data_IF_782663983506
#
_entry.id   IF_782663983506
#
_cell.length_a   1.000
_cell.length_b   1.000
_cell.length_c   1.000
_cell.angle_alpha   90.00
_cell.angle_beta   90.00
_cell.angle_gamma   90.00
#
_symmetry.space_group_name_H-M   'P 1'
#
loop_
_entity.id
_entity.type
_entity.pdbx_description
1 polymer ?
#
# COMPACT_ATOMS: atom_id res chain seq x y z
N UNK A 1 19.49 5.97 -34.35
CA UNK A 1 19.60 4.93 -34.80
C UNK A 1 20.19 3.56 -34.84
N UNK A 2 21.23 3.58 -33.54
CA UNK A 2 21.98 2.20 -33.26
C UNK A 2 21.62 2.05 -31.91
N UNK A 3 20.68 2.97 -31.23
CA UNK A 3 20.61 2.28 -29.37
C UNK A 3 19.92 1.19 -29.66
N UNK A 4 18.27 0.67 -31.04
CA UNK A 4 17.56 0.21 -30.74
C UNK A 4 18.70 -1.46 -30.74
N UNK A 5 19.20 -1.91 -31.63
CA UNK A 5 19.70 -3.29 -31.98
C UNK A 5 20.49 -3.39 -30.66
N UNK A 6 21.21 -2.40 -29.55
CA UNK A 6 21.99 -2.83 -28.74
C UNK A 6 20.94 -3.13 -27.79
N UNK A 7 20.18 -2.56 -27.67
CA UNK A 7 19.50 -2.76 -25.96
C UNK A 7 18.87 -4.26 -26.16
N UNK A 8 17.83 -4.84 -27.40
CA UNK A 8 17.84 -6.33 -27.15
C UNK A 8 18.99 -6.97 -27.37
N UNK A 9 19.98 -6.48 -27.27
CA UNK A 9 20.81 -7.77 -26.96
C UNK A 9 21.55 -7.88 -25.59
N UNK A 10 21.52 -6.71 -24.73
CA UNK A 10 21.87 -6.68 -23.44
C UNK A 10 20.41 -7.35 -22.47
N UNK A 11 18.75 -6.96 -22.93
CA UNK A 11 17.91 -7.45 -22.29
C UNK A 11 18.04 -9.19 -22.38
N UNK A 12 18.50 -9.55 -23.64
CA UNK A 12 18.51 -11.10 -23.68
C UNK A 12 19.35 -11.82 -23.04
N UNK A 13 20.52 -11.18 -23.22
CA UNK A 13 21.93 -11.23 -21.78
C UNK A 13 21.52 -11.21 -20.41
N UNK A 14 20.61 -10.34 -20.12
CA UNK A 14 20.17 -10.29 -18.56
C UNK A 14 19.27 -11.55 -18.63
N UNK A 15 18.25 -11.78 -19.23
CA UNK A 15 17.23 -12.90 -19.17
C UNK A 15 17.79 -14.24 -18.70
N UNK A 16 18.80 -14.16 -19.74
CA UNK A 16 19.43 -15.95 -20.04
C UNK A 16 20.55 -15.82 -18.68
N UNK A 17 21.42 -14.36 -18.50
CA UNK A 17 21.77 -14.72 -17.15
C UNK A 17 21.17 -14.98 -15.41
N UNK A 18 19.70 -14.64 -15.90
CA UNK A 18 18.92 -15.02 -14.53
C UNK A 18 18.25 -16.23 -14.78
N UNK A 19 17.76 -16.42 -15.73
CA UNK A 19 17.45 -18.29 -15.76
C UNK A 19 18.55 -19.11 -15.16
N UNK A 20 19.93 -19.18 -15.81
CA UNK A 20 20.74 -19.57 -15.32
C UNK A 20 21.39 -19.39 -14.00
N UNK A 21 21.05 -18.72 -13.10
CA UNK A 21 21.13 -17.92 -11.86
C UNK A 21 20.37 -19.00 -10.65
N UNK A 22 18.80 -18.52 -11.73
CA UNK A 22 17.90 -18.92 -10.59
C UNK A 22 17.00 -19.57 -11.15
N UNK A 23 17.27 -20.35 -12.04
CA UNK A 23 15.78 -21.20 -12.99
C UNK A 23 14.94 -21.01 -12.92
N UNK A 24 14.21 -21.33 -13.12
CA UNK A 24 12.54 -21.30 -13.74
C UNK A 24 11.88 -20.30 -12.68
N UNK A 25 11.95 -19.98 -11.77
CA UNK A 25 11.51 -18.91 -11.11
C UNK A 25 11.28 -17.80 -11.25
N UNK A 26 12.50 -17.69 -11.94
CA UNK A 26 12.41 -15.96 -13.14
C UNK A 26 10.92 -15.80 -13.79
N UNK A 27 10.97 -17.25 -14.66
CA UNK A 27 9.62 -17.08 -15.58
C UNK A 27 8.45 -16.72 -15.03
N UNK A 28 7.93 -16.66 -13.70
CA UNK A 28 6.99 -16.25 -12.83
C UNK A 28 7.20 -14.62 -12.34
N UNK A 29 8.05 -13.61 -12.53
CA UNK A 29 8.57 -12.63 -12.68
C UNK A 29 8.33 -11.67 -13.31
N UNK A 30 7.33 -10.74 -12.94
CA UNK A 30 6.57 -9.88 -14.43
C UNK A 30 7.78 -8.79 -14.47
N UNK A 31 8.08 -8.74 -16.02
CA UNK A 31 8.58 -7.68 -16.24
C UNK A 31 7.34 -6.43 -17.07
N UNK A 32 8.08 -5.42 -16.25
CA UNK A 32 7.92 -4.24 -16.63
C UNK A 32 8.52 -3.44 -17.58
N UNK A 33 8.26 -2.75 -18.76
CA UNK A 33 8.54 -2.07 -20.06
C UNK A 33 8.71 -0.56 -19.55
N UNK A 34 9.91 -0.03 -18.88
CA UNK A 34 9.79 1.41 -19.14
C UNK A 34 9.00 1.71 -17.10
N UNK A 35 9.63 3.18 -17.14
CA UNK A 35 8.72 4.30 -16.14
C UNK A 35 7.83 5.36 -17.03
N UNK A 36 6.62 5.40 -16.83
CA UNK A 36 6.14 6.72 -16.80
C UNK A 36 5.90 7.48 -18.26
N UNK A 37 6.15 6.60 -19.31
CA UNK A 37 6.84 7.32 -20.55
C UNK A 37 5.61 8.44 -21.52
N UNK A 38 4.52 8.74 -20.11
CA UNK A 38 3.98 9.54 -20.63
C UNK A 38 4.40 10.70 -19.95
N UNK A 39 4.99 10.90 -19.39
CA UNK A 39 5.57 12.10 -18.75
C UNK A 39 6.83 12.32 -19.90
N UNK A 40 7.29 13.53 -19.96
CA UNK A 40 8.88 14.15 -20.73
C UNK A 40 9.79 14.17 -19.77
N UNK A 41 9.75 14.04 -18.39
CA UNK A 41 11.07 13.80 -17.47
C UNK A 41 11.57 12.56 -17.81
N UNK A 42 10.53 11.62 -17.68
CA UNK A 42 11.17 10.05 -17.58
C UNK A 42 10.97 9.70 -19.15
N UNK A 43 10.32 10.56 -20.30
CA UNK A 43 10.42 9.79 -21.64
C UNK A 43 10.40 11.14 -22.02
N UNK A 44 11.68 11.09 -23.34
CA UNK A 44 12.04 12.12 -24.10
C UNK A 44 10.40 12.55 -24.83
N UNK A 45 10.17 14.04 -24.67
CA UNK A 45 8.70 14.34 -25.48
C UNK A 45 7.45 13.99 -24.86
N UNK A 46 7.72 13.26 -24.08
CA UNK A 46 6.56 11.77 -23.87
C UNK A 46 6.05 10.95 -25.26
N UNK A 47 6.97 10.95 -26.57
CA UNK A 47 6.81 10.15 -27.54
C UNK A 47 6.07 9.10 -28.10
N UNK A 48 4.39 8.93 -27.48
CA UNK A 48 4.04 7.66 -27.49
C UNK A 48 4.40 6.75 -28.86
N UNK A 49 4.72 7.20 -29.92
CA UNK A 49 5.02 6.07 -31.07
C UNK A 49 6.48 5.57 -30.54
N UNK A 50 7.11 6.40 -29.92
CA UNK A 50 8.40 6.17 -29.89
C UNK A 50 8.37 4.97 -28.92
N UNK A 51 7.78 5.11 -28.02
CA UNK A 51 7.54 4.02 -26.47
C UNK A 51 6.74 3.15 -27.24
N UNK A 52 5.92 2.78 -27.93
CA UNK A 52 5.23 1.81 -28.41
C UNK A 52 5.53 0.43 -29.36
N UNK A 53 7.10 1.35 -29.85
CA UNK A 53 7.84 0.64 -30.63
C UNK A 53 8.67 0.18 -29.74
N UNK A 54 9.06 0.63 -28.56
CA UNK A 54 10.38 -0.17 -27.57
C UNK A 54 9.41 -0.85 -27.35
N UNK A 55 8.41 -0.82 -26.82
CA UNK A 55 8.06 -2.30 -26.12
C UNK A 55 7.47 -3.37 -27.06
N UNK A 56 7.25 -3.01 -27.76
CA UNK A 56 6.87 -4.19 -29.62
C UNK A 56 8.30 -5.30 -29.40
N UNK A 57 9.35 -3.91 -29.48
CA UNK A 57 10.47 -4.68 -29.38
C UNK A 57 11.20 -5.23 -28.29
N UNK A 58 10.53 -4.77 -26.89
CA UNK A 58 11.22 -5.51 -26.16
C UNK A 58 10.45 -6.57 -25.42
N UNK A 59 8.95 -6.73 -26.04
CA UNK A 59 8.17 -7.82 -25.53
C UNK A 59 8.51 -9.04 -26.70
N UNK A 60 8.88 -8.85 -27.62
CA UNK A 60 9.54 -9.53 -28.69
C UNK A 60 11.15 -10.65 -28.49
N UNK A 61 12.06 -9.46 -27.75
CA UNK A 61 12.97 -9.90 -27.23
C UNK A 61 13.11 -10.74 -26.35
N UNK A 62 12.00 -10.47 -25.13
CA UNK A 62 11.89 -11.21 -24.18
C UNK A 62 10.96 -12.45 -24.30
N UNK A 63 10.40 -12.45 -25.02
CA UNK A 63 9.72 -14.09 -25.12
C UNK A 63 10.48 -14.80 -26.65
N UNK A 64 11.41 -14.26 -27.42
CA UNK A 64 12.04 -15.15 -27.98
C UNK A 64 13.23 -15.68 -26.96
N UNK A 65 13.66 -15.18 -25.88
CA UNK A 65 14.61 -16.11 -24.46
C UNK A 65 14.15 -17.26 -24.35
N UNK A 66 12.23 -17.02 -23.87
CA UNK A 66 11.16 -17.55 -23.59
C UNK A 66 9.86 -17.27 -23.26
N UNK A 67 9.38 -17.89 -23.94
CA UNK A 67 8.17 -17.38 -23.77
C UNK A 67 7.06 -17.30 -22.87
N UNK A 68 7.23 -18.27 -21.64
CA UNK A 68 6.94 -18.17 -20.07
C UNK A 68 7.39 -17.04 -19.93
N UNK A 69 8.02 -16.12 -19.93
CA UNK A 69 8.00 -14.80 -19.76
C UNK A 69 6.91 -13.77 -19.60
N UNK A 70 6.46 -13.44 -18.26
CA UNK A 70 5.67 -12.30 -18.00
C UNK A 70 5.81 -11.18 -18.64
N UNK A 71 5.09 -10.19 -19.73
CA UNK A 71 5.58 -9.12 -19.95
C UNK A 71 4.76 -8.04 -20.26
N UNK A 72 4.76 -6.75 -19.23
CA UNK A 72 3.65 -5.98 -19.38
C UNK A 72 3.87 -4.78 -19.73
N UNK A 73 3.54 -3.62 -19.51
CA UNK A 73 3.17 -1.93 -19.25
C UNK A 73 1.85 -1.51 -19.05
N UNK A 74 1.66 -0.40 -19.81
CA UNK A 74 2.61 0.67 -19.82
C UNK A 74 2.74 1.55 -18.83
N UNK A 75 3.32 1.12 -17.32
CA UNK A 75 3.62 2.00 -16.29
C UNK A 75 3.17 3.36 -16.58
N UNK A 76 2.04 3.90 -17.16
CA UNK A 76 1.70 5.45 -17.15
C UNK A 76 1.25 5.98 -15.68
N UNK A 77 1.69 7.34 -15.79
CA UNK A 77 0.88 8.17 -14.35
C UNK A 77 -0.67 8.54 -14.99
N UNK A 78 -1.12 9.31 -13.78
CA UNK A 78 -2.59 9.63 -13.86
C UNK A 78 -2.63 10.62 -15.40
N UNK A 79 -1.74 11.02 -16.11
CA UNK A 79 -1.53 12.24 -16.94
C UNK A 79 -1.97 11.57 -18.03
N UNK A 80 -3.05 12.01 -18.62
CA UNK A 80 -3.82 11.64 -19.91
C UNK A 80 -3.57 10.21 -20.11
N UNK A 81 -3.82 9.58 -18.98
CA UNK A 81 -3.68 8.26 -18.70
C UNK A 81 -5.02 7.06 -19.25
N UNK A 82 -6.39 7.50 -20.07
CA UNK A 82 -7.30 7.02 -20.59
C UNK A 82 -7.20 6.69 -21.73
N UNK A 83 -6.34 8.18 -22.64
CA UNK A 83 -5.90 8.37 -24.13
C UNK A 83 -4.15 7.25 -23.99
N UNK A 84 -3.81 7.39 -23.14
CA UNK A 84 -2.69 6.50 -23.16
C UNK A 84 -2.36 4.74 -23.04
N UNK A 85 -3.89 4.40 -22.46
CA UNK A 85 -3.93 3.09 -22.13
C UNK A 85 -4.88 2.91 -23.25
N UNK A 86 -5.98 3.48 -23.57
CA UNK A 86 -6.39 3.18 -24.75
C UNK A 86 -5.47 3.05 -26.39
N UNK A 87 -4.79 3.95 -26.53
CA UNK A 87 -3.72 3.94 -27.89
C UNK A 87 -2.56 2.65 -27.45
N UNK A 88 -2.49 2.12 -25.89
CA UNK A 88 -1.26 0.81 -25.70
C UNK A 88 -2.03 0.37 -26.00
N UNK A 89 -3.42 -0.19 -25.67
CA UNK A 89 -4.17 -1.67 -25.95
C UNK A 89 -4.39 -1.71 -27.40
N UNK A 90 -5.25 -0.47 -28.02
CA UNK A 90 -5.24 -0.65 -29.75
C UNK A 90 -3.99 -1.29 -30.60
N UNK A 91 -2.89 -0.68 -29.65
CA UNK A 91 -1.74 -1.38 -30.59
C UNK A 91 -1.26 -2.34 -30.24
N UNK A 92 -1.49 -2.82 -29.21
CA UNK A 92 -0.93 -4.43 -28.59
C UNK A 92 -2.10 -5.62 -29.71
N UNK A 93 -3.22 -4.76 -29.70
CA UNK A 93 -4.16 -5.61 -30.43
C UNK A 93 -4.03 -5.58 -31.91
N UNK A 94 -3.81 -4.30 -32.36
CA UNK A 94 -3.29 -3.90 -33.74
C UNK A 94 -1.75 -5.14 -34.55
N UNK A 95 -0.79 -5.22 -33.53
CA UNK A 95 0.57 -5.85 -33.86
C UNK A 95 0.33 -7.49 -32.84
N UNK A 96 -0.91 -8.03 -32.75
CA UNK A 96 -1.07 -9.27 -31.71
C UNK A 96 -0.19 -9.49 -30.76
N UNK A 97 0.24 -8.81 -29.95
CA UNK A 97 1.30 -8.63 -29.58
C UNK A 97 0.87 -9.43 -27.95
N UNK A 98 2.09 -10.77 -27.61
CA UNK A 98 1.28 -11.56 -26.36
C UNK A 98 1.61 -10.98 -25.22
N UNK A 99 0.82 -9.90 -24.39
CA UNK A 99 0.62 -9.38 -23.57
C UNK A 99 0.27 -10.20 -22.42
N UNK A 100 0.66 -10.27 -21.01
CA UNK A 100 0.51 -10.88 -20.04
C UNK A 100 -0.37 -10.11 -18.58
N UNK A 101 0.14 -8.73 -19.01
CA UNK A 101 -0.57 -8.10 -17.49
C UNK A 101 -0.68 -6.89 -18.54
N UNK A 102 -1.20 -5.68 -17.81
CA UNK A 102 -0.88 -3.84 -17.80
C UNK A 102 -0.54 -3.59 -16.51
N UNK A 103 -0.28 -2.57 -16.42
CA UNK A 103 0.13 -1.60 -15.44
C UNK A 103 -0.15 -0.19 -15.48
N UNK A 104 -0.24 0.79 -14.62
CA UNK A 104 -0.10 2.13 -14.10
C UNK A 104 0.11 2.03 -13.02
N UNK A 105 0.66 3.50 -12.48
CA UNK A 105 0.50 4.18 -11.42
C UNK A 105 -0.36 4.78 -10.89
N UNK A 106 -0.79 5.22 -9.35
CA UNK A 106 -1.92 5.43 -8.70
C UNK A 106 -1.44 6.61 -7.72
N UNK A 107 -1.78 7.93 -7.79
CA UNK A 107 -1.49 8.97 -6.92
C UNK A 107 -3.27 9.72 -6.64
N UNK A 108 -3.59 9.83 -6.08
CA UNK A 108 -4.68 10.32 -5.42
C UNK A 108 -4.87 11.59 -4.57
N UNK A 109 -3.90 12.73 -5.01
CA UNK A 109 -4.27 13.85 -4.30
C UNK A 109 -3.96 14.88 -5.59
N UNK A 110 -5.06 15.97 -4.77
CA UNK A 110 -5.23 17.16 -6.14
C UNK A 110 -3.43 18.14 -6.21
N UNK A 111 -3.84 18.65 -7.74
CA UNK A 111 -2.11 19.54 -7.82
C UNK A 111 -2.25 20.55 -6.38
N UNK A 112 -1.35 20.13 -5.93
CA UNK A 112 -0.67 21.04 -4.42
C UNK A 112 -0.33 22.13 -4.63
N UNK A 113 -0.33 23.28 -3.56
CA UNK A 113 0.11 24.63 -3.62
C UNK A 113 1.85 24.15 -3.26
N UNK A 114 2.78 24.89 -3.66
CA UNK A 114 4.21 24.84 -3.11
C UNK A 114 4.27 26.13 -1.92
N UNK A 115 4.35 25.94 -0.61
CA UNK A 115 4.72 26.74 0.53
C UNK A 115 6.32 26.30 1.00
N UNK A 116 7.23 27.11 0.77
CA UNK A 116 8.81 27.02 0.89
C UNK A 116 9.24 25.56 0.42
N UNK A 117 9.33 24.76 1.40
CA UNK A 117 10.25 23.16 0.76
C UNK A 117 8.97 22.17 0.79
N UNK A 118 7.74 22.64 1.34
CA UNK A 118 6.22 21.73 1.11
C UNK A 118 5.68 22.03 -0.01
N UNK A 119 4.72 20.97 -0.23
CA UNK A 119 4.37 20.78 -1.16
C UNK A 119 2.62 20.60 -0.74
N UNK A 120 1.41 21.26 -0.28
CA UNK A 120 0.15 21.09 -0.22
C UNK A 120 -0.72 20.95 -0.73
N UNK A 121 -1.94 20.21 -0.27
CA UNK A 121 -2.72 19.29 -0.95
C UNK A 121 -4.01 19.10 -0.40
N UNK A 122 -5.19 18.88 -1.26
CA UNK A 122 -6.26 17.62 -0.55
C UNK A 122 -6.03 16.71 -1.27
N UNK A 123 -6.65 15.60 -0.07
CA UNK A 123 -6.67 13.76 -0.49
C UNK A 123 -7.91 13.97 -1.47
N UNK A 124 -8.12 13.39 -2.78
CA UNK A 124 -9.36 13.31 -3.56
C UNK A 124 -10.02 11.83 -2.62
N UNK A 125 -11.44 12.03 -2.75
CA UNK A 125 -12.03 11.05 -2.42
C UNK A 125 -11.63 9.55 -2.15
N UNK A 126 -11.66 8.86 -2.20
CA UNK A 126 -10.89 7.44 -2.00
C UNK A 126 -11.55 6.46 -3.17
N UNK A 127 -12.87 6.57 -3.00
CA UNK A 127 -14.09 5.73 -3.80
C UNK A 127 -14.43 6.86 -5.17
N UNK A 128 -13.88 7.83 -5.29
CA UNK A 128 -13.89 8.54 -6.86
C UNK A 128 -12.62 8.30 -7.14
N UNK A 129 -11.48 7.78 -6.80
CA UNK A 129 -10.48 7.69 -7.13
C UNK A 129 -9.59 6.21 -7.66
N UNK A 130 -10.85 5.47 -7.19
CA UNK A 130 -10.63 4.17 -7.26
C UNK A 130 -11.55 3.64 -8.98
N UNK A 131 -12.08 4.82 -9.39
CA UNK A 131 -13.34 4.74 -10.48
C UNK A 131 -12.42 5.01 -11.71
N UNK A 132 -11.09 5.72 -11.52
CA UNK A 132 -10.51 5.77 -11.94
C UNK A 132 -9.61 4.21 -12.90
N UNK A 133 -9.10 3.48 -11.37
CA UNK A 133 -8.39 1.75 -12.12
C UNK A 133 -9.82 1.37 -12.76
N UNK A 134 -10.90 1.46 -12.30
CA UNK A 134 -12.04 0.73 -13.23
C UNK A 134 -12.28 1.23 -14.78
N UNK A 135 -12.10 2.60 -14.84
CA UNK A 135 -12.16 2.96 -16.56
C UNK A 135 -10.99 2.31 -17.01
N UNK A 136 -9.68 2.04 -16.35
CA UNK A 136 -8.34 1.69 -17.16
C UNK A 136 -8.55 -0.23 -17.24
N UNK A 137 -9.56 -1.25 -16.38
CA UNK A 137 -9.65 -1.91 -16.20
C UNK A 137 -10.74 -2.47 -17.44
N UNK A 138 -11.67 -1.28 -18.19
CA UNK A 138 -13.27 -1.58 -18.96
C UNK A 138 -12.32 -0.92 -20.08
N UNK A 139 -11.66 -0.57 -20.77
CA UNK A 139 -10.71 -0.30 -21.66
C UNK A 139 -9.83 -1.69 -22.04
N UNK A 140 -8.99 -2.28 -20.86
CA UNK A 140 -8.43 -3.03 -21.21
C UNK A 140 -9.66 -4.34 -21.27
N UNK A 141 -10.30 -4.56 -20.44
CA UNK A 141 -11.24 -6.01 -21.14
C UNK A 141 -12.24 -5.56 -22.10
N UNK A 142 -12.40 -4.44 -22.98
CA UNK A 142 -13.12 -4.20 -24.27
C UNK A 142 -12.48 -5.06 -25.56
N UNK A 143 -10.75 -5.33 -25.20
CA UNK A 143 -10.18 -6.48 -26.05
C UNK A 143 -10.71 -7.65 -25.67
N UNK A 144 -11.03 -8.36 -26.53
CA UNK A 144 -11.58 -9.92 -25.67
C UNK A 144 -10.25 -10.71 -25.86
N UNK A 145 -8.75 -10.59 -26.44
CA UNK A 145 -7.79 -11.12 -26.35
C UNK A 145 -7.37 -11.06 -24.87
N UNK A 146 -7.48 -9.77 -24.25
CA UNK A 146 -6.69 -9.61 -23.39
C UNK A 146 -7.83 -9.18 -21.90
N UNK A 147 -8.89 -9.59 -22.41
CA UNK A 147 -10.04 -9.70 -21.12
C UNK A 147 -9.65 -10.50 -19.91
N UNK A 148 -9.61 -9.75 -18.94
CA UNK A 148 -9.25 -10.32 -17.43
C UNK A 148 -7.72 -10.93 -17.45
N UNK A 149 -7.02 -10.48 -18.17
CA UNK A 149 -5.26 -10.19 -17.67
C UNK A 149 -5.15 -9.72 -17.01
N UNK A 150 -4.15 -9.81 -15.80
CA UNK A 150 -4.11 -9.18 -14.35
C UNK A 150 -3.70 -7.61 -14.77
N UNK A 151 -3.99 -6.91 -13.86
CA UNK A 151 -3.85 -5.18 -13.93
C UNK A 151 -2.64 -5.18 -12.20
N UNK A 152 -1.80 -4.36 -12.85
CA UNK A 152 -0.33 -3.97 -11.23
C UNK A 152 -1.00 -2.54 -11.33
N UNK A 153 -1.12 -1.76 -10.15
CA UNK A 153 -0.69 -0.98 -9.54
C UNK A 153 1.03 -0.57 -8.83
N UNK A 154 1.95 -0.66 -10.00
CA UNK A 154 3.39 -0.80 -9.54
C UNK A 154 3.97 0.21 -9.22
N UNK A 155 2.91 1.94 -8.92
CA UNK A 155 3.41 2.64 -8.23
C UNK A 155 1.96 3.40 -7.71
N UNK A 156 2.27 3.28 -6.30
CA UNK A 156 0.86 4.51 -5.59
C UNK A 156 1.75 4.69 -4.60
N UNK A 157 0.57 6.08 -4.09
CA UNK A 157 1.05 6.38 -3.22
C UNK A 157 -0.42 7.78 -2.99
N UNK A 158 -0.67 8.56 -1.85
CA UNK A 158 -1.39 9.73 -1.65
C UNK A 158 -0.94 10.75 -2.87
N UNK A 159 0.02 11.40 -2.41
CA UNK A 159 0.72 12.58 -2.98
C UNK A 159 1.75 11.68 -3.88
N UNK A 160 2.09 12.37 -5.20
CA UNK A 160 2.97 12.05 -5.73
C UNK A 160 4.00 13.27 -6.17
N UNK A 161 4.38 13.70 -4.76
CA UNK A 161 5.30 14.57 -4.85
C UNK A 161 6.09 14.44 -3.15
N UNK A 162 7.58 14.49 -3.72
CA UNK A 162 8.51 13.95 -2.87
C UNK A 162 8.53 14.86 -1.04
N UNK A 163 8.08 15.59 -1.29
CA UNK A 163 7.39 16.72 -0.13
C UNK A 163 6.32 17.23 0.49
N UNK A 164 5.60 16.27 0.48
CA UNK A 164 4.14 16.16 0.76
C UNK A 164 4.18 16.26 1.98
N UNK A 165 3.72 16.60 3.67
CA UNK A 165 3.63 16.29 4.52
C UNK A 165 2.56 15.41 4.96
N UNK A 166 1.73 15.23 3.98
CA UNK A 166 0.22 14.09 4.31
C UNK A 166 1.06 12.96 4.33
N UNK A 167 2.04 12.26 3.93
CA UNK A 167 3.07 11.15 3.94
C UNK A 167 3.65 10.64 5.18
N UNK A 168 3.41 11.46 6.16
CA UNK A 168 3.68 11.82 7.67
C UNK A 168 2.82 11.37 8.27
N UNK A 169 2.21 11.14 8.25
CA UNK A 169 0.75 11.39 9.02
C UNK A 169 -0.25 10.13 9.44
N UNK A 170 -0.88 10.22 9.94
CA UNK A 170 -2.18 8.99 10.84
C UNK A 170 -3.13 9.10 9.25
N UNK A 171 -3.35 9.96 8.84
CA UNK A 171 -4.74 10.72 7.52
C UNK A 171 -3.94 9.80 6.66
N UNK A 172 -2.68 9.64 6.28
CA UNK A 172 -1.99 8.82 5.00
C UNK A 172 -2.50 7.06 5.54
N UNK A 173 -2.12 6.82 6.77
CA UNK A 173 -2.24 5.31 7.20
C UNK A 173 -3.84 4.85 7.00
N UNK A 174 -4.72 5.72 7.58
CA UNK A 174 -6.24 5.78 7.01
C UNK A 174 -6.66 5.78 5.65
N UNK A 175 -5.89 6.68 5.19
CA UNK A 175 -6.30 6.59 3.23
C UNK A 175 -6.27 5.24 2.67
N UNK A 176 -4.48 4.92 2.98
CA UNK A 176 -4.35 3.55 2.31
C UNK A 176 -4.95 2.51 3.09
N UNK A 177 -5.18 2.53 4.13
CA UNK A 177 -6.27 1.17 4.60
C UNK A 177 -7.43 1.00 3.37
N UNK A 178 -7.66 2.01 3.32
CA UNK A 178 -9.47 2.26 2.74
C UNK A 178 -9.46 1.86 0.97
N UNK A 179 -7.82 1.99 0.54
CA UNK A 179 -7.40 1.33 -0.37
C UNK A 179 -6.98 -0.13 -0.76
N UNK A 180 -6.76 -0.47 0.22
CA UNK A 180 -5.89 -1.69 0.43
C UNK A 180 -7.39 -2.44 0.41
N UNK A 181 -8.21 -1.89 1.49
CA UNK A 181 -9.53 -2.97 1.78
C UNK A 181 -9.96 -2.83 0.20
N UNK A 182 -9.93 -2.38 -0.99
CA UNK A 182 -10.10 -2.48 -2.36
C UNK A 182 -9.71 -3.56 -3.22
N UNK A 183 -8.50 -4.22 -2.69
CA UNK A 183 -7.58 -5.18 -3.50
C UNK A 183 -8.34 -5.90 -4.09
N UNK A 184 -8.12 -6.33 -5.28
CA UNK A 184 -8.78 -8.09 -5.58
C UNK A 184 -9.93 -7.68 -6.19
N UNK A 185 -10.35 -5.96 -6.31
CA UNK A 185 -12.00 -6.16 -7.22
C UNK A 185 -11.54 -5.09 -8.62
N UNK A 186 -10.73 -4.37 -8.98
CA UNK A 186 -9.89 -3.89 -10.08
C UNK A 186 -8.44 -4.54 -10.53
N UNK A 187 -7.59 -4.63 -9.52
CA UNK A 187 -6.61 -4.82 -9.84
C UNK A 187 -5.65 -5.72 -8.93
N UNK A 188 -4.43 -6.55 -9.12
CA UNK A 188 -4.02 -7.85 -8.49
C UNK A 188 -3.53 -7.27 -7.18
N UNK A 189 -2.65 -6.00 -7.33
CA UNK A 189 -1.62 -5.60 -6.15
C UNK A 189 -1.42 -4.57 -6.57
N UNK A 190 -0.85 -3.80 -5.13
CA UNK A 190 -0.56 -2.47 -5.21
C UNK A 190 1.17 -2.42 -4.67
N UNK A 191 1.93 -2.03 -5.05
CA UNK A 191 3.46 -1.58 -4.73
C UNK A 191 3.52 -0.36 -4.06
N UNK A 192 3.46 0.54 -2.82
CA UNK A 192 3.78 1.43 -2.36
C UNK A 192 5.25 2.09 -2.78
N UNK A 193 5.23 3.36 -3.27
CA UNK A 193 6.13 4.17 -3.80
C UNK A 193 6.55 5.31 -2.38
N UNK A 194 7.79 5.05 -1.52
CA UNK A 194 8.24 4.09 -1.40
C UNK A 194 8.43 3.20 0.09
N UNK A 195 9.83 2.49 0.22
CA UNK A 195 9.95 1.78 1.58
C UNK A 195 10.17 2.55 2.52
N UNK A 196 11.22 3.46 2.03
CA UNK A 196 12.52 4.42 2.97
C UNK A 196 12.10 5.84 2.21
N UNK A 197 12.33 6.79 3.15
CA UNK A 197 13.15 8.14 2.88
C UNK A 197 14.17 8.49 2.70
N UNK A 198 14.81 7.41 1.85
CA UNK A 198 16.34 7.77 1.34
C UNK A 198 16.46 8.46 -0.21
N UNK A 199 15.66 8.71 -0.86
CA UNK A 199 14.64 9.28 -2.17
C UNK A 199 15.28 10.59 -1.91
N UNK A 200 16.11 11.53 -3.15
CA UNK A 200 16.31 12.84 -2.95
C UNK A 200 16.30 13.60 -4.33
N UNK A 201 15.26 13.09 -5.11
CA UNK A 201 14.58 13.77 -6.15
C UNK A 201 14.10 14.87 -5.90
N UNK A 202 14.70 15.49 -5.01
CA UNK A 202 14.31 17.26 -4.55
C UNK A 202 15.65 17.81 -4.13
N UNK A 203 16.78 16.85 -3.83
CA UNK A 203 17.66 17.06 -3.03
C UNK A 203 17.95 16.27 -1.55
N UNK A 204 18.69 16.58 -1.06
CA UNK A 204 18.55 16.12 0.56
C UNK A 204 17.67 16.77 1.09
N UNK A 205 17.16 16.24 2.01
CA UNK A 205 16.07 16.20 3.16
C UNK A 205 16.34 16.81 4.05
N UNK A 206 15.91 18.22 4.74
CA UNK A 206 16.26 19.28 5.46
C UNK A 206 16.01 18.68 6.79
N UNK A 207 14.92 17.96 6.96
CA UNK A 207 14.21 17.33 8.40
C UNK A 207 14.49 15.66 8.10
N UNK A 208 13.51 15.09 9.25
CA UNK A 208 13.73 13.76 9.38
C UNK A 208 11.99 13.53 8.96
N UNK A 209 11.20 14.44 8.93
CA UNK A 209 9.78 14.42 8.54
C UNK A 209 9.47 15.43 7.48
N UNK A 210 9.53 15.03 6.10
CA UNK A 210 9.85 16.39 5.12
C UNK A 210 8.94 16.18 4.12
N UNK A 211 7.97 15.15 4.33
CA UNK A 211 7.30 14.03 3.71
C UNK A 211 7.39 13.61 2.25
N UNK A 212 8.21 13.15 2.91
CA UNK A 212 8.71 11.81 1.80
C UNK A 212 8.33 10.66 1.54
N UNK A 213 7.95 9.77 0.21
CA UNK A 213 7.38 8.98 -0.16
C UNK A 213 7.56 7.28 0.80
N UNK A 214 8.51 7.40 1.85
CA UNK A 214 8.77 6.42 2.41
C UNK A 214 7.73 5.74 3.76
N UNK A 215 7.80 4.64 3.76
CA UNK A 215 7.11 4.15 4.86
C UNK A 215 7.67 4.20 6.45
N UNK A 216 9.33 4.33 6.18
CA UNK A 216 10.18 4.44 7.26
C UNK A 216 10.93 6.21 7.03
N UNK A 217 11.00 6.98 7.73
CA UNK A 217 11.63 8.21 7.72
C UNK A 217 13.09 7.79 8.08
N UNK A 218 13.70 9.24 7.79
CA UNK A 218 15.45 8.68 7.85
C UNK A 218 15.50 8.62 9.61
N UNK A 219 16.48 7.54 9.74
CA UNK A 219 16.87 7.04 10.83
C UNK A 219 16.01 6.00 10.78
N UNK A 220 15.46 5.19 10.27
CA UNK A 220 15.02 4.30 10.80
C UNK A 220 13.45 4.37 11.62
N UNK A 221 12.87 5.24 11.45
CA UNK A 221 11.24 5.39 12.10
C UNK A 221 10.33 4.94 11.34
N UNK A 222 9.38 4.27 11.92
CA UNK A 222 8.22 3.82 10.63
C UNK A 222 7.67 5.28 11.12
N UNK A 223 6.67 5.21 9.92
CA UNK A 223 5.65 6.38 9.97
C UNK A 223 4.46 5.48 10.36
N UNK A 224 3.50 6.25 10.53
CA UNK A 224 2.03 5.48 10.64
C UNK A 224 1.28 4.39 9.55
N UNK A 225 1.83 5.07 8.48
CA UNK A 225 1.21 4.07 7.10
C UNK A 225 2.39 3.11 6.91
N UNK A 226 3.71 2.71 7.57
CA UNK A 226 4.21 1.20 7.99
C UNK A 226 3.06 0.50 8.42
N UNK A 227 2.42 0.69 9.39
CA UNK A 227 1.74 0.20 10.51
C UNK A 227 0.19 -0.40 9.60
N UNK A 228 -0.08 0.47 8.75
CA UNK A 228 -1.44 -0.01 7.72
C UNK A 228 -0.80 -1.45 7.16
N UNK A 229 0.00 -1.16 6.45
CA UNK A 229 0.76 -2.48 5.70
C UNK A 229 1.42 -3.67 6.62
N UNK A 230 1.74 -3.15 7.87
CA UNK A 230 2.20 -4.21 9.09
C UNK A 230 0.94 -5.08 9.68
N UNK A 231 -0.27 -4.71 9.41
CA UNK A 231 -0.98 -5.29 10.05
C UNK A 231 -2.12 -5.52 9.23
N UNK A 232 -2.15 -5.13 7.47
CA UNK A 232 -2.81 -5.59 6.56
C UNK A 232 -2.34 -7.16 5.90
N UNK A 233 -0.84 -7.42 6.03
CA UNK A 233 -0.23 -8.75 6.27
C UNK A 233 -0.81 -9.79 7.49
N UNK A 234 -1.63 -9.22 8.34
CA UNK A 234 -1.95 -10.52 9.36
C UNK A 234 -3.06 -11.29 8.79
N UNK A 235 -3.63 -10.31 7.40
CA UNK A 235 -5.28 -11.00 7.21
C UNK A 235 -4.82 -12.13 6.19
N UNK A 236 -4.83 -13.14 7.04
CA UNK A 236 -4.18 -14.59 6.11
C UNK A 236 -5.68 -15.38 7.01
N UNK A 237 -6.50 -15.68 5.44
CA UNK A 237 -7.44 -16.57 5.41
C UNK A 237 -9.29 -16.04 4.96
N UNK A 238 -10.10 -16.97 5.32
CA UNK A 238 -11.01 -16.64 4.90
C UNK A 238 -11.89 -15.27 5.27
N UNK A 239 -12.39 -14.83 4.25
CA UNK A 239 -12.56 -13.07 4.35
C UNK A 239 -14.21 -13.09 4.99
N UNK A 240 -14.48 -12.39 6.26
CA UNK A 240 -15.67 -12.46 6.99
C UNK A 240 -16.43 -11.48 6.74
N UNK A 241 -15.69 -10.24 6.54
CA UNK A 241 -16.09 -8.83 6.19
C UNK A 241 -15.32 -7.75 5.36
N UNK A 242 -15.28 -7.22 4.55
CA UNK A 242 -15.22 -6.02 3.65
C UNK A 242 -16.41 -5.13 3.18
N UNK A 243 -15.94 -3.86 4.19
CA UNK A 243 -16.86 -2.57 4.45
C UNK A 243 -16.17 -1.62 4.00
N UNK A 244 -16.75 -0.19 4.06
CA UNK A 244 -16.24 1.19 3.91
C UNK A 244 -14.91 1.74 4.77
N UNK A 245 -14.90 0.66 6.08
CA UNK A 245 -14.24 0.86 7.33
C UNK A 245 -13.65 -0.21 7.86
N UNK A 246 -13.63 -1.35 7.63
CA UNK A 246 -13.29 -2.51 8.37
C UNK A 246 -12.89 -3.93 7.02
N UNK A 247 -12.10 -4.43 7.71
CA UNK A 247 -11.72 -5.60 7.22
C UNK A 247 -11.38 -7.05 7.99
N UNK A 248 -12.36 -7.94 7.79
CA UNK A 248 -12.13 -9.22 9.28
C UNK A 248 -12.05 -10.18 8.38
N UNK A 249 -10.93 -11.73 8.66
CA UNK A 249 -10.49 -12.30 8.05
C UNK A 249 -10.65 -13.99 9.34
N UNK A 250 -11.17 -14.93 8.98
CA UNK A 250 -10.96 -16.25 9.87
C UNK A 250 -9.86 -16.79 9.41
N UNK A 251 -8.73 -17.12 10.31
CA UNK A 251 -7.80 -17.43 10.27
C UNK A 251 -8.10 -19.43 10.46
N UNK A 252 -7.05 -19.96 10.04
CA UNK A 252 -7.02 -21.58 9.59
C UNK A 252 -7.24 -22.40 11.46
N UNK A 253 -6.79 -21.46 12.35
CA UNK A 253 -6.97 -21.76 13.76
C UNK A 253 -8.10 -21.30 14.53
N UNK A 254 -9.28 -20.81 13.50
CA UNK A 254 -10.74 -20.37 13.99
C UNK A 254 -10.51 -18.90 14.66
N UNK A 255 -9.28 -18.56 15.12
CA UNK A 255 -8.92 -17.06 15.26
C UNK A 255 -9.55 -16.51 14.03
N UNK A 256 -10.10 -14.89 14.50
CA UNK A 256 -10.48 -13.68 13.62
C UNK A 256 -9.56 -12.85 13.99
N UNK A 257 -8.77 -12.04 12.52
CA UNK A 257 -7.42 -10.81 12.55
C UNK A 257 -8.92 -9.64 11.99
N UNK A 258 -8.69 -8.67 12.30
CA UNK A 258 -9.69 -6.97 11.38
C UNK A 258 -8.52 -6.14 11.49
N UNK A 259 -8.96 -5.45 10.23
CA UNK A 259 -8.46 -4.13 10.45
C UNK A 259 -9.50 -3.39 10.30
N UNK A 260 -9.83 -2.11 11.15
CA UNK A 260 -10.34 -0.94 10.82
C UNK A 260 -10.00 0.26 10.94
N UNK A 261 -10.69 1.57 9.97
CA UNK A 261 -9.77 2.66 10.29
C UNK A 261 -10.84 3.98 10.03
N UNK A 262 -11.13 4.93 10.54
CA UNK A 262 -11.71 5.99 10.72
C UNK A 262 -10.93 7.17 9.51
N UNK A 263 -11.47 7.44 8.29
CA UNK A 263 -10.97 8.30 7.54
C UNK A 263 -11.69 9.51 7.66
N UNK A 264 -11.23 10.63 9.02
CA UNK A 264 -12.25 11.61 9.16
C UNK A 264 -12.09 12.41 7.74
N UNK A 265 -13.81 12.86 7.86
CA UNK A 265 -14.01 13.83 6.85
C UNK A 265 -13.48 15.66 7.55
N UNK A 266 -13.82 16.67 6.65
CA UNK A 266 -13.77 18.29 7.09
C UNK A 266 -14.14 18.45 8.77
N UNK A 267 -14.77 17.70 9.10
CA UNK A 267 -15.73 18.22 10.34
C UNK A 267 -15.31 17.11 12.09
N UNK A 268 -14.11 16.50 11.47
CA UNK A 268 -13.29 15.66 12.95
C UNK A 268 -14.69 14.86 13.62
N UNK A 269 -14.43 13.34 13.79
CA UNK A 269 -14.72 12.50 15.23
C UNK A 269 -14.23 11.61 15.07
N UNK A 270 -14.64 10.73 16.35
CA UNK A 270 -14.91 9.72 16.66
C UNK A 270 -15.89 8.85 15.77
N UNK A 271 -15.18 7.25 15.60
CA UNK A 271 -16.97 6.36 15.08
C UNK A 271 -17.13 5.52 16.03
N UNK A 272 -17.72 4.55 16.28
CA UNK A 272 -17.63 3.26 16.85
C UNK A 272 -18.14 2.33 16.23
N UNK A 273 -17.49 1.27 15.70
CA UNK A 273 -17.85 0.08 15.22
C UNK A 273 -17.73 -1.35 16.00
N UNK A 274 -18.78 -1.97 15.85
CA UNK A 274 -19.16 -3.12 16.76
C UNK A 274 -18.96 -4.47 15.71
N UNK A 275 -17.89 -5.32 15.86
CA UNK A 275 -17.63 -6.50 15.44
C UNK A 275 -18.21 -7.80 15.93
N UNK A 276 -19.66 -8.22 15.58
CA UNK A 276 -20.35 -9.17 16.53
C UNK A 276 -19.92 -10.49 15.22
N UNK A 277 -19.35 -11.79 15.95
CA UNK A 277 -18.76 -12.94 15.70
C UNK A 277 -19.61 -13.99 16.69
N UNK A 278 -20.69 -14.85 15.46
CA UNK A 278 -21.52 -16.09 16.07
C UNK A 278 -20.23 -16.94 16.56
N UNK A 279 -20.56 -17.02 17.72
CA UNK A 279 -19.58 -18.12 18.64
C UNK A 279 -19.86 -18.18 20.01
N UNK A 280 -19.86 -19.02 20.49
CA UNK A 280 -19.68 -19.33 21.72
C UNK A 280 -18.48 -19.35 22.62
N UNK A 281 -18.46 -19.44 24.35
CA UNK A 281 -17.79 -19.32 25.29
C UNK A 281 -16.91 -18.18 25.47
N UNK A 282 -15.33 -18.00 25.50
CA UNK A 282 -14.62 -17.26 25.84
C UNK A 282 -13.69 -16.60 24.82
N UNK A 283 -13.50 -15.30 24.61
CA UNK A 283 -12.43 -14.98 23.76
C UNK A 283 -11.32 -13.67 24.42
N UNK A 284 -10.14 -13.86 23.91
CA UNK A 284 -9.32 -12.59 24.64
C UNK A 284 -9.11 -11.84 22.90
N UNK A 285 -9.29 -10.24 22.97
CA UNK A 285 -9.05 -9.79 21.92
C UNK A 285 -8.38 -8.73 22.14
N UNK A 286 -7.51 -8.73 21.28
CA UNK A 286 -5.95 -7.62 21.43
C UNK A 286 -6.19 -6.24 20.23
N UNK A 287 -6.14 -5.46 20.73
CA UNK A 287 -5.86 -4.48 19.76
C UNK A 287 -4.60 -3.43 19.64
N UNK A 288 -4.32 -3.43 18.12
CA UNK A 288 -2.88 -2.62 17.96
C UNK A 288 -3.77 -1.13 17.55
N UNK A 289 -2.97 0.12 17.91
CA UNK A 289 -3.96 1.35 17.88
C UNK A 289 -2.81 2.17 16.89
N UNK A 290 -3.42 2.84 16.01
CA UNK A 290 -2.61 3.99 15.12
C UNK A 290 -3.39 4.64 15.04
N UNK A 291 -2.98 6.47 15.65
CA UNK A 291 -3.98 7.35 15.88
C UNK A 291 -2.90 8.93 16.14
N UNK A 292 -3.47 9.99 16.58
CA UNK A 292 -2.71 10.74 16.55
C UNK A 292 -2.19 10.81 17.37
N UNK A 293 -2.30 9.81 19.05
CA UNK A 293 -1.66 9.84 20.13
C UNK A 293 -0.40 8.90 20.05
N UNK A 294 -0.78 7.42 19.19
CA UNK A 294 -0.80 6.58 19.09
C UNK A 294 0.36 5.99 17.85
N UNK A 295 1.67 5.52 17.47
CA UNK A 295 2.42 5.34 16.53
C UNK A 295 2.56 6.29 15.76
N UNK A 296 2.63 7.52 16.16
CA UNK A 296 2.78 9.11 15.70
C UNK A 296 4.30 9.97 15.91
N UNK A 297 5.29 9.35 15.46
CA UNK A 297 6.37 9.94 15.79
C UNK A 297 6.60 11.18 15.55
N UNK A 298 5.72 11.85 14.15
CA UNK A 298 5.59 13.29 13.35
C UNK A 298 4.96 14.06 14.44
N UNK A 299 3.74 13.63 15.22
CA UNK A 299 3.79 14.73 16.68
C UNK A 299 4.22 14.48 17.57
N UNK A 300 4.93 13.77 17.78
CA UNK A 300 6.73 13.71 18.67
C UNK A 300 7.59 14.85 18.48
N UNK A 301 7.58 14.73 16.98
CA UNK A 301 8.94 15.88 16.16
C UNK A 301 8.19 16.95 16.56
N UNK A 302 7.37 17.17 16.25
CA UNK A 302 6.40 18.73 16.59
C UNK A 302 6.91 19.16 18.42
N UNK A 303 5.97 18.17 18.92
CA UNK A 303 5.97 18.31 20.34
C UNK A 303 7.43 18.56 20.71
N UNK A 304 8.61 18.54 19.96
CA UNK A 304 9.92 18.73 20.87
C UNK A 304 10.27 20.15 19.45
N UNK A 305 9.96 20.88 19.15
CA UNK A 305 9.91 22.11 18.57
C UNK A 305 10.70 21.81 16.99
N UNK A 306 10.29 20.90 16.15
CA UNK A 306 10.86 20.69 14.95
C UNK A 306 11.98 20.78 14.48
N UNK A 307 13.02 20.01 15.78
CA UNK A 307 14.81 19.75 15.08
C UNK A 307 14.88 19.22 13.90
N UNK A 308 15.73 20.46 13.37
CA UNK A 308 16.47 20.03 11.73
C UNK A 308 17.27 18.93 11.71
N UNK A 309 18.27 18.47 13.15
CA UNK A 309 18.71 17.10 13.14
C UNK A 309 18.62 16.97 14.18
N UNK A 310 19.00 15.82 14.03
CA UNK A 310 18.35 14.28 15.45
C UNK A 310 19.50 13.90 16.36
N UNK A 311 19.81 13.97 17.32
CA UNK A 311 21.10 13.48 18.48
C UNK A 311 20.20 12.09 18.23
N UNK A 312 21.44 10.59 18.52
CA UNK A 312 21.34 9.71 18.66
C UNK A 312 20.12 9.69 19.65
N UNK A 313 19.80 9.95 20.83
CA UNK A 313 18.20 9.70 22.03
C UNK A 313 17.32 10.63 21.18
N UNK A 314 17.17 11.32 20.40
CA UNK A 314 15.73 11.77 19.90
C UNK A 314 15.54 11.00 18.97
N UNK A 315 16.23 9.96 18.06
CA UNK A 315 15.81 9.34 17.20
C UNK A 315 15.82 8.07 17.83
N UNK A 316 16.23 7.55 19.02
CA UNK A 316 15.77 6.86 20.04
C UNK A 316 14.17 7.17 20.04
N UNK A 317 14.06 8.29 21.06
CA UNK A 317 12.48 8.81 21.35
C UNK A 317 11.86 8.57 20.20
N UNK A 318 11.66 9.03 19.06
CA UNK A 318 10.95 8.85 17.54
C UNK A 318 10.85 7.56 17.41
N UNK A 319 11.89 6.50 17.51
CA UNK A 319 11.60 5.16 16.87
C UNK A 319 10.66 4.78 18.32
N UNK A 320 10.47 4.61 19.21
CA UNK A 320 9.93 3.94 20.88
C UNK A 320 8.12 4.66 20.39
N UNK A 321 8.12 5.81 20.56
CA UNK A 321 7.31 6.63 19.90
C UNK A 321 6.11 6.39 18.49
N UNK A 322 7.10 5.21 17.77
CA UNK A 322 6.00 5.22 16.72
C UNK A 322 5.87 3.72 16.51
N UNK A 323 5.44 2.89 17.83
CA UNK A 323 5.29 1.81 18.37
C UNK A 323 3.14 1.60 18.56
N UNK A 324 2.69 0.99 18.04
CA UNK A 324 1.43 1.22 18.56
C UNK A 324 0.67 0.74 19.78
N UNK A 325 -0.39 1.29 20.27
CA UNK A 325 -0.93 0.91 21.23
C UNK A 325 -1.30 -0.41 20.99
N UNK A 326 -1.15 -1.21 22.78
CA UNK A 326 -1.35 -2.12 22.86
C UNK A 326 -2.39 -2.44 23.76
N UNK A 327 -3.45 -2.66 23.49
CA UNK A 327 -4.53 -3.21 24.62
C UNK A 327 -5.37 -4.50 24.33
N UNK A 328 -5.62 -5.26 25.85
CA UNK A 328 -6.04 -6.66 25.20
C UNK A 328 -7.62 -6.38 26.25
N UNK A 329 -8.50 -7.27 25.96
CA UNK A 329 -10.01 -7.77 27.49
C UNK A 329 -10.18 -8.99 26.67
N UNK A 330 -10.98 -9.17 27.92
CA UNK A 330 -11.62 -10.67 27.87
C UNK A 330 -13.06 -10.60 27.25
N UNK A 331 -13.66 -11.25 26.38
CA UNK A 331 -14.69 -11.34 25.98
C UNK A 331 -15.37 -12.73 26.30
N UNK A 332 -16.85 -12.64 26.97
CA UNK A 332 -17.69 -14.09 27.06
C UNK A 332 -18.84 -13.74 26.08
N UNK A 333 -19.06 -14.78 25.48
CA UNK A 333 -19.95 -15.19 24.65
C UNK A 333 -21.41 -14.82 25.03
N UNK A 334 -22.53 -13.93 24.78
CA UNK A 334 -23.73 -13.74 25.12
C UNK A 334 -24.84 -13.82 23.89
N UNK A 335 -25.96 -14.68 24.19
CA UNK A 335 -27.18 -15.39 23.55
C UNK A 335 -26.13 -15.73 21.58
N UNK A 336 -24.91 -16.53 21.85
CA UNK A 336 -24.64 -16.92 21.34
C UNK A 336 -23.60 -16.05 20.24
N UNK A 337 -23.04 -14.93 20.68
CA UNK A 337 -22.81 -13.88 20.22
C UNK A 337 -21.28 -13.50 20.95
N UNK A 338 -20.15 -13.10 20.06
CA UNK A 338 -19.10 -12.24 21.09
C UNK A 338 -19.01 -10.78 19.98
N UNK A 339 -19.27 -9.50 21.12
CA UNK A 339 -19.03 -8.65 20.22
C UNK A 339 -17.82 -7.87 20.84
N UNK A 340 -17.24 -7.21 19.63
CA UNK A 340 -15.35 -6.29 19.92
C UNK A 340 -16.32 -4.54 19.38
N UNK A 341 -16.44 -4.13 20.40
CA UNK A 341 -16.82 -2.65 20.06
C UNK A 341 -15.51 -1.79 19.75
N UNK A 342 -15.03 -1.21 18.87
CA UNK A 342 -13.97 -0.35 18.98
C UNK A 342 -14.26 1.04 18.54
N UNK A 343 -13.58 1.90 19.25
CA UNK A 343 -13.80 3.29 18.99
C UNK A 343 -12.44 4.05 18.42
N UNK A 344 -12.60 4.39 17.05
CA UNK A 344 -11.86 5.07 16.51
C UNK A 344 -11.72 6.82 16.01
N UNK A 345 -10.91 6.69 16.25
CA UNK A 345 -10.61 8.28 16.68
C UNK A 345 -10.21 8.47 14.89
N UNK A 346 -10.59 10.56 14.76
CA UNK A 346 -10.32 10.72 13.42
C UNK A 346 -8.83 10.16 13.41
N UNK A 347 -8.94 9.51 11.92
CA UNK A 347 -7.90 9.27 11.10
C UNK A 347 -6.76 8.30 11.68
N UNK A 348 -7.58 7.82 12.21
CA UNK A 348 -7.03 6.10 12.81
C UNK A 348 -6.92 4.95 12.02
N UNK A 349 -6.16 4.01 12.82
CA UNK A 349 -5.90 2.67 12.10
C UNK A 349 -5.92 1.76 13.22
N UNK A 350 -7.03 0.62 13.22
CA UNK A 350 -6.55 -0.31 14.17
C UNK A 350 -6.70 -1.45 13.57
N UNK A 351 -5.81 -2.68 14.29
CA UNK A 351 -5.82 -3.87 13.82
C UNK A 351 -7.09 -4.35 15.53
N UNK A 352 -7.27 -5.30 15.13
CA UNK A 352 -7.87 -6.59 15.98
C UNK A 352 -7.48 -7.73 16.01
N UNK A 353 -7.62 -8.54 17.03
CA UNK A 353 -7.57 -10.19 17.22
C UNK A 353 -8.30 -10.35 18.35
N UNK A 354 -9.11 -11.45 17.17
CA UNK A 354 -10.32 -11.95 19.00
C UNK A 354 -9.38 -13.63 18.55
N UNK A 355 -8.64 -14.39 19.55
CA UNK A 355 -8.36 -15.41 19.97
C UNK A 355 -9.52 -16.53 20.63
N UNK A 356 -9.80 -17.55 20.78
CA UNK A 356 -10.65 -18.45 21.38
C UNK A 356 -9.80 -18.98 22.81
N UNK A 357 -10.18 -19.14 23.75
CA UNK A 357 -9.53 -18.56 25.46
C UNK A 357 -10.35 -20.25 25.85
N UNK A 358 -9.18 -20.98 25.78
CA UNK A 358 -10.27 -22.40 26.76
C UNK A 358 -9.27 -22.76 28.18
N UNK A 359 -9.80 -22.87 28.71
CA UNK A 359 -9.36 -23.61 30.34
C UNK A 359 -9.18 -22.22 31.01
N UNK A 360 -9.45 -22.54 32.35
CA UNK A 360 -8.77 -21.83 33.17
C UNK A 360 -7.69 -22.01 34.08
N UNK A 361 -6.45 -21.17 34.49
CA UNK A 361 -5.71 -22.10 35.79
C UNK A 361 -6.73 -22.32 36.94
N UNK A 362 -6.66 -23.45 37.47
CA UNK A 362 -7.39 -23.62 38.62
C UNK A 362 -6.67 -24.34 39.93
N UNK A 363 -5.16 -23.62 39.88
CA UNK A 363 -3.75 -24.10 40.48
C UNK A 363 -3.54 -23.01 41.33
N UNK A 364 -4.87 -22.56 42.09
CA UNK A 364 -4.77 -21.18 43.47
C UNK A 364 -4.19 -19.90 42.62
N UNK A 365 -3.44 -19.81 41.28
CA UNK A 365 -3.23 -18.46 40.85
C UNK A 365 -4.30 -17.41 41.07
N UNK A 366 -4.19 -16.15 41.86
CA UNK A 366 -4.68 -15.16 41.42
C UNK A 366 -3.94 -13.73 41.49
N UNK A 367 -4.33 -13.49 40.03
CA UNK A 367 -3.56 -11.90 39.79
C UNK A 367 -3.75 -10.59 40.45
N UNK A 368 -4.81 -10.79 41.47
CA UNK A 368 -5.00 -9.87 42.11
C UNK A 368 -4.26 -9.84 43.66
N UNK A 369 -4.13 -11.02 44.18
CA UNK A 369 -3.44 -11.52 45.59
C UNK A 369 -1.33 -10.92 44.45
N UNK A 370 -0.99 -11.52 43.41
CA UNK A 370 -0.09 -11.18 43.12
C UNK A 370 0.55 -9.48 42.75
N UNK A 371 -0.66 -9.05 42.07
CA UNK A 371 -0.22 -7.78 42.22
C UNK A 371 -0.34 -6.80 43.28
N UNK A 372 -1.28 -6.98 44.48
CA UNK A 372 -1.53 -6.41 45.56
C UNK A 372 -0.61 -6.80 46.51
N UNK A 373 0.04 -8.08 46.88
CA UNK A 373 1.18 -8.67 47.80
C UNK A 373 0.27 -8.59 48.71
N UNK A 374 -0.88 -9.70 48.51
CA UNK A 374 -1.67 -10.18 49.57
C UNK A 374 -1.52 -11.51 50.03
#
# INVERSE_FOLDING_TARGET
RKIVGSSDVYKRQLLRHLLDRYGEDVLTWPIEVWNEPNLPGFWKDADKEEYLRLFAETLRAVKEVDSRFCVGGPAICGVQDVEWMQDFMTFCHDNALPLDFVTRHFYTFDTPEEDGHYSYGALRDPDESLKELQVSRDIVDSFPEYRGIPMHITEFNTSYRPDSPVHDTTRNAAYVARLLARLGEVNESYSYWTFGDVFEELGIPFTPFHGGFGLVANGCIPKPTFWTFAFFKQLQGECLLRSKEAVAVRRADGSVAGVAWNLGQETGGSSSLTFTLPTEGTWCALTKTVDENHANPLKVWHDLGEPSSLSSSLTKLLRESAAPAVKTCRLSAENGEVRLTLTLAQDSVVYFELTPVSGQSDRGYSYERAVKGE
#
